data_IF_782878467456
#
_entry.id   IF_782878467456
#
_cell.length_a   1.000
_cell.length_b   1.000
_cell.length_c   1.000
_cell.angle_alpha   90.00
_cell.angle_beta   90.00
_cell.angle_gamma   90.00
#
_symmetry.space_group_name_H-M   'P 1'
#
loop_
_entity.id
_entity.type
_entity.pdbx_description
1 polymer ?
#
# COMPACT_ATOMS: atom_id res chain seq x y z
N UNK A 1 16.65 -7.25 44.93
CA UNK A 1 15.57 -7.58 43.69
C UNK A 1 15.87 -6.26 42.25
N UNK A 2 15.85 -5.42 42.87
CA UNK A 2 16.02 -4.04 41.92
C UNK A 2 17.25 -4.20 41.19
N UNK A 3 18.63 -4.73 42.22
CA UNK A 3 20.32 -5.35 40.95
C UNK A 3 20.17 -6.07 39.78
N UNK A 4 19.24 -7.02 40.10
CA UNK A 4 18.91 -7.76 39.06
C UNK A 4 18.39 -7.60 38.15
N UNK A 5 17.27 -7.00 38.36
CA UNK A 5 16.53 -6.48 37.15
C UNK A 5 17.01 -5.49 36.31
N UNK A 6 18.16 -4.38 37.22
CA UNK A 6 18.79 -3.10 36.35
C UNK A 6 20.20 -4.28 35.83
N UNK A 7 20.62 -5.47 36.02
CA UNK A 7 21.73 -5.62 35.52
C UNK A 7 21.18 -6.83 34.02
N UNK A 8 19.57 -7.23 34.32
CA UNK A 8 19.19 -7.84 32.86
C UNK A 8 18.92 -6.57 32.36
N UNK A 9 18.20 -5.96 32.49
CA UNK A 9 18.06 -4.53 31.73
C UNK A 9 19.35 -3.85 30.95
N UNK A 10 20.45 -4.02 31.98
CA UNK A 10 21.39 -3.03 30.54
C UNK A 10 22.18 -4.41 30.05
N UNK A 11 22.03 -5.78 30.32
CA UNK A 11 22.73 -6.70 29.43
C UNK A 11 21.65 -6.81 28.09
N UNK A 12 19.98 -6.89 28.39
CA UNK A 12 19.44 -6.91 27.15
C UNK A 12 19.96 -5.78 26.32
N UNK A 13 19.51 -4.42 26.81
CA UNK A 13 20.04 -3.10 25.96
C UNK A 13 21.35 -3.37 25.43
N UNK A 14 22.47 -3.76 26.24
CA UNK A 14 23.82 -4.22 25.25
C UNK A 14 24.05 -5.68 23.83
N UNK A 15 22.49 -6.47 24.40
CA UNK A 15 22.77 -7.51 23.05
C UNK A 15 21.63 -6.85 22.16
N UNK A 16 20.82 -6.11 22.52
CA UNK A 16 19.99 -5.10 21.53
C UNK A 16 20.79 -4.03 20.81
N UNK A 17 21.81 -4.07 21.34
CA UNK A 17 22.63 -2.99 20.64
C UNK A 17 23.37 -3.39 19.66
N UNK A 18 23.70 -4.71 20.01
CA UNK A 18 24.44 -5.38 18.87
C UNK A 18 23.55 -5.48 17.42
N UNK A 19 22.63 -5.82 17.53
CA UNK A 19 21.80 -6.31 16.61
C UNK A 19 21.31 -4.56 15.69
N UNK A 20 21.15 -4.26 16.08
CA UNK A 20 20.41 -2.93 15.62
C UNK A 20 21.65 -1.68 15.27
N UNK A 21 22.41 -0.96 15.94
CA UNK A 21 23.76 -0.75 15.60
C UNK A 21 24.42 -0.40 14.17
N UNK A 22 24.64 -2.14 13.78
CA UNK A 22 25.15 -2.29 12.52
C UNK A 22 24.38 -2.26 11.40
N UNK A 23 23.43 -1.87 11.41
CA UNK A 23 22.03 -1.20 10.26
C UNK A 23 22.09 -0.32 10.40
N UNK A 24 22.59 0.76 11.16
CA UNK A 24 23.10 2.11 11.54
C UNK A 24 22.14 2.75 12.54
N UNK A 25 21.08 2.19 13.10
CA UNK A 25 20.52 3.10 14.26
C UNK A 25 20.73 2.96 15.75
N UNK A 26 20.94 4.01 15.89
CA UNK A 26 21.07 4.65 17.40
C UNK A 26 19.90 4.22 18.20
N UNK A 27 18.31 4.24 18.45
CA UNK A 27 17.41 3.93 18.76
C UNK A 27 16.46 2.88 18.72
N UNK A 28 16.16 2.08 20.11
CA UNK A 28 15.49 0.76 19.90
C UNK A 28 14.58 0.69 19.00
N UNK A 29 13.75 2.01 19.55
CA UNK A 29 12.28 2.04 19.19
C UNK A 29 12.44 2.17 17.47
N UNK A 30 12.65 3.07 16.69
CA UNK A 30 13.30 3.23 15.77
C UNK A 30 13.27 1.69 14.91
N UNK A 31 13.89 1.24 15.05
CA UNK A 31 14.59 -0.07 14.50
C UNK A 31 13.43 -1.09 14.95
N UNK A 32 12.68 -1.23 15.81
CA UNK A 32 11.46 -2.07 15.92
C UNK A 32 10.72 -1.40 14.99
N UNK A 33 10.17 -0.26 14.92
CA UNK A 33 9.69 0.16 14.01
C UNK A 33 9.90 -0.35 12.16
N UNK A 34 11.20 0.00 11.95
CA UNK A 34 11.79 -0.11 10.30
C UNK A 34 11.39 -1.31 10.32
N UNK A 35 11.70 -2.16 11.47
CA UNK A 35 11.53 -4.18 11.30
C UNK A 35 10.02 -4.51 10.80
N UNK A 36 9.28 -3.72 11.65
CA UNK A 36 7.95 -4.31 11.57
C UNK A 36 6.94 -3.59 10.19
N UNK A 37 7.60 -2.57 10.02
CA UNK A 37 6.99 -1.99 8.58
C UNK A 37 7.73 -2.65 7.41
N UNK A 38 9.27 -2.30 7.57
CA UNK A 38 10.07 -3.49 6.27
C UNK A 38 9.55 -4.46 6.02
N UNK A 39 9.43 -5.45 7.22
CA UNK A 39 9.38 -6.57 6.97
C UNK A 39 7.86 -7.36 6.32
N UNK A 40 6.58 -6.52 6.92
CA UNK A 40 5.92 -7.18 6.94
C UNK A 40 5.54 -6.36 4.93
N UNK A 41 6.01 -5.03 4.41
CA UNK A 41 5.79 -5.00 3.00
C UNK A 41 7.13 -6.01 2.49
N UNK A 42 7.96 -6.56 2.83
CA UNK A 42 9.00 -7.38 1.99
C UNK A 42 8.34 -8.50 2.19
N UNK A 43 7.79 -9.13 3.14
CA UNK A 43 7.01 -9.97 3.15
C UNK A 43 5.70 -10.44 2.03
N UNK A 44 4.84 -9.60 2.49
CA UNK A 44 4.02 -9.42 1.24
C UNK A 44 4.34 -8.91 -0.10
N UNK A 45 5.34 -8.08 -0.55
CA UNK A 45 5.76 -8.12 -2.00
C UNK A 45 6.45 -9.70 -2.23
N UNK A 46 7.05 -10.40 -1.21
CA UNK A 46 7.87 -11.70 -1.50
C UNK A 46 5.65 -12.77 -2.23
N UNK A 47 5.44 -12.55 -1.32
CA UNK A 47 4.16 -13.38 -1.51
C UNK A 47 3.39 -13.42 -2.58
N UNK A 48 3.42 -11.71 -3.32
CA UNK A 48 2.62 -11.65 -4.66
C UNK A 48 3.76 -11.40 -5.68
N UNK A 49 5.47 -11.83 -5.49
CA UNK A 49 5.84 -12.30 -6.96
C UNK A 49 5.42 -12.90 -8.00
N UNK A 50 5.04 -14.67 -7.39
CA UNK A 50 4.58 -15.00 -8.55
C UNK A 50 3.30 -14.88 -9.63
N UNK A 51 2.75 -13.23 -9.10
CA UNK A 51 1.83 -12.43 -9.82
C UNK A 51 2.01 -12.00 -11.35
N UNK A 52 3.48 -12.24 -11.18
CA UNK A 52 4.34 -12.03 -12.37
C UNK A 52 4.29 -12.51 -13.19
N UNK A 53 3.91 -13.66 -12.98
CA UNK A 53 3.05 -15.10 -14.10
C UNK A 53 1.64 -14.80 -14.29
N UNK A 54 1.62 -13.63 -15.49
CA UNK A 54 0.26 -13.27 -15.73
C UNK A 54 -0.72 -14.53 -16.26
N UNK A 55 -0.71 -14.77 -17.16
CA UNK A 55 -1.52 -16.40 -17.67
C UNK A 55 -1.36 -17.30 -17.02
N UNK A 56 0.00 -18.09 -16.25
CA UNK A 56 0.48 -19.03 -15.45
C UNK A 56 -0.21 -19.22 -14.00
N UNK A 57 -0.41 -17.87 -13.58
CA UNK A 57 -0.24 -18.08 -11.82
C UNK A 57 -1.55 -17.02 -11.68
N UNK A 58 -1.26 -15.42 -11.72
CA UNK A 58 -2.17 -14.50 -11.47
C UNK A 58 -3.82 -14.65 -11.98
N UNK A 59 -4.04 -14.57 -13.59
CA UNK A 59 -5.38 -15.38 -14.52
C UNK A 59 -5.47 -16.52 -15.10
N UNK A 60 -4.58 -17.51 -14.43
CA UNK A 60 -4.58 -18.70 -14.94
C UNK A 60 -5.83 -19.30 -15.10
N UNK A 61 -5.69 -20.42 -15.83
CA UNK A 61 -7.40 -21.15 -15.69
C UNK A 61 -7.31 -22.32 -14.62
N UNK A 62 -8.70 -22.05 -14.13
CA UNK A 62 -9.15 -22.43 -12.73
C UNK A 62 -9.13 -24.12 -13.06
N UNK A 63 -7.92 -25.36 -12.64
CA UNK A 63 -8.33 -26.45 -13.11
C UNK A 63 -8.16 -27.07 -11.47
N UNK A 64 -8.29 -28.46 -11.24
CA UNK A 64 -8.29 -29.29 -9.88
C UNK A 64 -7.05 -28.75 -9.52
N UNK A 65 -6.17 -28.76 -10.13
CA UNK A 65 -4.27 -28.88 -9.65
C UNK A 65 -4.09 -27.18 -9.26
N UNK A 66 -4.98 -26.26 -9.12
CA UNK A 66 -4.88 -25.01 -9.58
C UNK A 66 -4.50 -24.51 -7.76
N UNK A 67 -4.02 -23.94 -7.20
CA UNK A 67 -3.36 -23.38 -6.06
C UNK A 67 -3.92 -22.02 -5.86
N UNK A 68 -5.02 -21.89 -5.35
CA UNK A 68 -6.14 -20.85 -5.59
C UNK A 68 -5.93 -19.56 -4.50
N UNK A 69 -4.49 -20.04 -3.59
CA UNK A 69 -4.17 -19.03 -2.99
C UNK A 69 -3.49 -17.87 -3.17
N UNK A 70 -2.89 -18.38 -4.87
CA UNK A 70 -2.22 -17.88 -5.80
C UNK A 70 -2.64 -16.81 -6.78
N UNK A 71 -4.49 -16.93 -6.65
CA UNK A 71 -5.41 -16.15 -7.42
C UNK A 71 -5.19 -14.51 -6.79
N UNK A 72 -5.68 -13.74 -7.83
CA UNK A 72 -6.98 -12.66 -7.24
C UNK A 72 -8.26 -13.16 -6.54
N UNK A 73 -9.37 -11.79 -6.44
CA UNK A 73 -10.17 -12.82 -5.95
C UNK A 73 -11.03 -13.12 -7.22
N UNK A 74 -11.83 -14.11 -7.25
CA UNK A 74 -12.61 -14.45 -8.07
C UNK A 74 -13.11 -14.24 -8.36
N UNK A 75 -13.45 -13.58 -10.02
CA UNK A 75 -14.51 -12.59 -10.74
C UNK A 75 -13.29 -11.24 -11.23
N UNK A 76 -12.65 -11.58 -10.16
CA UNK A 76 -11.38 -9.89 -11.10
C UNK A 76 -10.55 -10.43 -12.20
N UNK A 77 -10.45 -11.94 -12.48
CA UNK A 77 -10.11 -12.09 -13.94
C UNK A 77 -10.64 -11.86 -14.95
N UNK A 78 -11.82 -11.42 -15.17
CA UNK A 78 -12.86 -11.47 -16.29
C UNK A 78 -12.85 -9.70 -16.48
N UNK A 79 -12.48 -8.56 -15.56
CA UNK A 79 -11.88 -7.41 -15.94
C UNK A 79 -10.58 -7.19 -16.49
N UNK A 80 -9.58 -8.20 -15.75
CA UNK A 80 -8.32 -7.96 -16.13
C UNK A 80 -7.44 -8.56 -17.29
N UNK A 81 -8.35 -9.21 -17.81
CA UNK A 81 -7.90 -10.55 -19.41
C UNK A 81 -7.52 -9.51 -20.20
N UNK A 82 -8.48 -8.16 -20.34
CA UNK A 82 -8.81 -8.04 -21.99
C UNK A 82 -8.43 -6.25 -22.34
N UNK A 83 -7.86 -5.69 -22.80
CA UNK A 83 -8.02 -4.41 -23.35
C UNK A 83 -7.22 -3.76 -22.54
N UNK A 84 -7.11 -2.20 -22.23
CA UNK A 84 -6.66 -1.68 -21.03
C UNK A 84 -6.10 -2.02 -19.41
N UNK A 85 -6.95 -2.88 -19.38
CA UNK A 85 -7.41 -3.45 -18.14
C UNK A 85 -5.97 -4.49 -17.82
N UNK A 86 -5.80 -5.19 -18.56
CA UNK A 86 -5.05 -5.96 -18.86
C UNK A 86 -3.40 -5.40 -18.57
N UNK A 87 -3.52 -3.99 -19.54
CA UNK A 87 -2.37 -3.42 -19.73
C UNK A 87 -1.72 -2.77 -18.45
N UNK A 88 -2.64 -2.36 -17.73
CA UNK A 88 -2.77 -1.69 -16.50
C UNK A 88 -2.58 -2.48 -15.29
N UNK A 89 -2.88 -3.73 -14.84
CA UNK A 89 -2.77 -4.31 -14.07
C UNK A 89 -1.15 -4.98 -14.23
N UNK A 90 -1.00 -5.29 -15.52
CA UNK A 90 0.53 -5.86 -15.74
C UNK A 90 1.50 -5.05 -15.08
N UNK A 91 1.05 -3.42 -15.96
CA UNK A 91 1.87 -2.70 -15.53
C UNK A 91 2.38 -2.16 -13.90
N UNK A 92 0.77 -2.70 -13.23
CA UNK A 92 0.35 -2.44 -12.00
C UNK A 92 1.75 -3.29 -11.44
N UNK A 93 1.63 -4.47 -11.58
CA UNK A 93 2.13 -5.70 -10.67
C UNK A 93 4.05 -5.35 -11.03
N UNK A 94 3.86 -5.53 -12.44
CA UNK A 94 5.34 -5.43 -13.18
C UNK A 94 6.47 -4.15 -12.16
N UNK A 95 5.58 -3.04 -11.84
CA UNK A 95 6.30 -1.64 -10.97
C UNK A 95 6.08 -2.14 -9.79
N UNK A 96 5.13 -1.98 -9.19
CA UNK A 96 4.63 -2.32 -7.70
C UNK A 96 5.64 -3.22 -7.03
N UNK A 97 6.00 -4.28 -7.49
CA UNK A 97 6.45 -5.65 -7.01
C UNK A 97 8.29 -4.78 -6.49
N UNK A 98 9.09 -4.88 -7.40
CA UNK A 98 10.31 -4.33 -7.61
C UNK A 98 10.72 -3.08 -6.49
N UNK A 99 9.32 -1.60 -6.66
CA UNK A 99 9.75 -0.86 -5.80
C UNK A 99 9.62 -1.17 -4.47
N UNK A 100 8.26 -2.13 -4.05
CA UNK A 100 8.42 -1.96 -2.91
C UNK A 100 9.43 -3.37 -2.22
N UNK A 101 10.38 -4.42 -3.14
CA UNK A 101 11.05 -4.69 -2.55
C UNK A 101 12.49 -3.97 -2.72
N UNK A 102 12.19 -2.75 -3.70
CA UNK A 102 13.74 -1.58 -3.81
C UNK A 102 13.55 -0.52 -2.38
N UNK A 103 12.50 -0.37 -2.08
CA UNK A 103 12.32 0.46 -1.09
C UNK A 103 12.63 0.07 0.53
N UNK A 104 12.81 -1.33 0.56
CA UNK A 104 12.93 -1.75 2.24
C UNK A 104 14.72 -1.06 2.22
N UNK A 105 15.35 -1.68 1.12
CA UNK A 105 16.60 -0.65 1.06
C UNK A 105 16.62 0.61 1.23
N UNK A 106 16.06 1.19 1.32
CA UNK A 106 15.65 2.68 0.97
C UNK A 106 15.77 3.54 2.79
N UNK A 107 15.16 2.43 3.27
CA UNK A 107 14.81 3.20 4.83
C UNK A 107 16.01 2.14 6.06
N UNK A 108 17.34 1.20 5.33
CA UNK A 108 18.27 1.07 5.54
C UNK A 108 19.42 2.42 6.52
N UNK A 109 19.58 2.85 7.81
CA UNK A 109 20.32 3.84 7.67
C UNK A 109 21.34 3.79 7.29
N UNK A 110 22.35 2.37 7.33
CA UNK A 110 23.58 1.81 6.81
C UNK A 110 23.47 2.48 5.68
N UNK A 111 22.89 1.80 4.17
CA UNK A 111 23.22 2.07 3.02
C UNK A 111 23.48 3.75 3.15
N UNK A 112 22.15 4.82 3.90
CA UNK A 112 22.21 6.29 3.47
C UNK A 112 23.69 6.75 3.91
N UNK A 113 23.85 6.05 4.95
CA UNK A 113 25.32 6.54 5.14
C UNK A 113 26.47 6.37 4.76
N UNK A 114 26.90 4.77 3.97
CA UNK A 114 27.91 4.73 3.77
C UNK A 114 27.79 4.38 2.21
N UNK A 115 26.55 4.17 1.49
CA UNK A 115 26.27 3.80 0.12
C UNK A 115 25.39 4.91 -0.69
N UNK A 116 25.84 6.01 -0.38
CA UNK A 116 24.48 7.33 -0.77
C UNK A 116 24.51 7.07 -2.23
N UNK A 117 25.56 7.00 -3.25
CA UNK A 117 25.15 6.76 -4.65
C UNK A 117 23.65 5.69 -4.76
N UNK A 118 24.26 5.01 -4.02
CA UNK A 118 22.58 3.51 -4.25
C UNK A 118 22.01 3.64 -3.65
N UNK A 119 21.71 4.43 -2.63
CA UNK A 119 20.49 5.27 -2.22
C UNK A 119 19.68 6.34 -3.18
N UNK A 120 20.61 6.62 -3.66
CA UNK A 120 19.47 7.59 -5.01
C UNK A 120 19.19 6.98 -5.63
N UNK A 121 20.25 6.18 -6.90
CA UNK A 121 20.12 5.74 -7.89
C UNK A 121 18.69 4.67 -7.85
N UNK A 122 18.80 3.96 -6.86
CA UNK A 122 17.69 3.28 -6.44
C UNK A 122 16.02 4.09 -5.41
N UNK A 123 16.67 4.96 -4.99
CA UNK A 123 15.22 5.94 -4.89
C UNK A 123 15.29 6.45 -6.30
N UNK A 124 15.24 6.80 -7.10
CA UNK A 124 14.79 7.75 -8.51
C UNK A 124 14.18 6.42 -9.02
N UNK A 125 15.14 5.11 -9.35
CA UNK A 125 13.93 3.95 -9.53
C UNK A 125 12.85 3.39 -9.09
N UNK A 126 12.83 3.64 -7.36
CA UNK A 126 11.64 3.31 -6.56
C UNK A 126 10.27 4.54 -7.14
N UNK A 127 11.10 5.85 -7.14
CA UNK A 127 9.79 6.95 -7.66
C UNK A 127 9.07 6.62 -8.86
N UNK A 128 9.68 6.12 -10.22
CA UNK A 128 9.26 6.16 -11.12
C UNK A 128 8.66 4.96 -11.41
N UNK A 129 8.81 4.05 -10.57
CA UNK A 129 8.37 2.52 -10.35
C UNK A 129 6.87 2.62 -10.05
N UNK A 130 7.05 3.34 -8.58
CA UNK A 130 6.02 3.65 -8.19
C UNK A 130 4.54 4.71 -8.67
N UNK A 131 5.47 5.52 -9.72
CA UNK A 131 4.37 6.41 -11.24
C UNK A 131 3.72 5.83 -11.67
N UNK A 132 4.65 4.76 -12.32
CA UNK A 132 4.35 3.48 -13.72
C UNK A 132 3.06 3.16 -12.93
N UNK A 133 3.19 2.00 -11.53
CA UNK A 133 2.52 1.34 -10.67
C UNK A 133 1.38 2.17 -10.13
N UNK A 134 1.21 2.95 -10.09
CA UNK A 134 -0.60 3.96 -9.77
C UNK A 134 -0.76 4.19 -11.21
N UNK A 135 -0.24 4.68 -12.09
CA UNK A 135 -0.87 4.72 -13.37
C UNK A 135 -1.86 3.05 -13.74
N UNK A 136 -0.68 2.39 -13.52
CA UNK A 136 -1.57 0.96 -13.81
C UNK A 136 -2.90 0.63 -13.13
N UNK A 137 -2.83 0.73 -11.78
CA UNK A 137 -3.35 0.71 -11.17
C UNK A 137 -4.75 1.74 -11.30
N UNK A 138 -4.53 3.39 -11.78
CA UNK A 138 -5.90 3.91 -11.97
C UNK A 138 -6.52 3.37 -13.26
N UNK A 139 -5.70 2.88 -14.09
CA UNK A 139 -6.60 2.14 -15.30
C UNK A 139 -7.45 0.98 -15.05
N UNK A 140 -7.56 0.30 -13.91
CA UNK A 140 -8.29 -1.16 -13.46
C UNK A 140 -8.95 -0.72 -11.87
N UNK A 141 -9.24 0.73 -11.63
CA UNK A 141 -9.34 0.85 -10.21
C UNK A 141 -11.15 0.68 -10.39
N UNK A 142 -11.61 0.82 -11.61
CA UNK A 142 -12.90 0.96 -12.03
C UNK A 142 -13.70 -0.40 -11.39
N UNK A 143 -13.10 -1.75 -12.01
CA UNK A 143 -13.11 -2.91 -11.89
C UNK A 143 -13.01 -3.69 -10.24
N UNK A 144 -12.17 -2.77 -9.28
CA UNK A 144 -11.70 -3.24 -8.38
C UNK A 144 -12.86 -3.97 -7.63
N UNK A 145 -13.01 -5.31 -6.78
CA UNK A 145 -13.26 -5.76 -5.95
C UNK A 145 -15.17 -5.53 -6.14
N UNK A 146 -15.73 -5.32 -7.44
CA UNK A 146 -17.02 -4.96 -7.79
C UNK A 146 -17.37 -4.22 -8.87
N UNK A 147 -16.63 -3.16 -8.55
CA UNK A 147 -16.24 -1.68 -8.63
C UNK A 147 -17.25 -0.98 -8.49
N UNK A 148 -17.64 -1.00 -6.98
CA UNK A 148 -18.37 -0.45 -6.15
C UNK A 148 -17.58 0.99 -5.88
N UNK A 149 -18.71 2.30 -6.51
CA UNK A 149 -17.98 3.85 -6.08
C UNK A 149 -17.39 3.80 -4.78
N UNK A 150 -17.42 3.60 -3.39
CA UNK A 150 -16.62 3.69 -2.44
C UNK A 150 -15.40 2.63 -2.30
N UNK A 151 -15.23 1.53 -2.72
CA UNK A 151 -14.05 1.14 -3.19
C UNK A 151 -12.93 1.70 -4.40
N UNK A 152 -13.91 2.70 -5.05
CA UNK A 152 -13.12 3.36 -6.55
C UNK A 152 -12.22 4.75 -5.54
N UNK A 153 -13.26 5.26 -4.76
CA UNK A 153 -12.96 6.51 -4.07
C UNK A 153 -11.86 5.93 -3.01
N UNK A 154 -11.82 5.07 -2.60
CA UNK A 154 -10.60 4.80 -1.77
C UNK A 154 -8.99 4.22 -2.28
N UNK A 155 -9.88 4.08 -3.32
CA UNK A 155 -8.44 3.35 -3.99
C UNK A 155 -7.67 4.75 -4.65
N UNK A 156 -8.99 5.77 -5.37
CA UNK A 156 -8.32 6.58 -5.71
C UNK A 156 -7.43 8.04 -5.05
N UNK A 157 -8.01 7.95 -3.74
CA UNK A 157 -7.72 8.99 -3.22
C UNK A 157 -5.98 8.25 -2.65
N UNK A 158 -6.06 7.23 -2.13
CA UNK A 158 -4.86 6.15 -1.49
C UNK A 158 -3.53 6.27 -2.51
N UNK A 159 -3.98 6.02 -4.22
CA UNK A 159 -2.70 6.31 -4.97
C UNK A 159 -2.90 7.84 -5.33
N UNK A 160 -3.55 8.62 -5.43
CA UNK A 160 -3.45 10.49 -5.31
C UNK A 160 -2.57 11.19 -3.90
N UNK A 161 -3.04 10.32 -3.09
CA UNK A 161 -1.61 10.76 -1.77
C UNK A 161 -0.99 9.98 -1.64
N UNK A 162 -0.67 9.37 -2.36
CA UNK A 162 0.43 8.45 -2.67
C UNK A 162 1.62 9.07 -3.40
N UNK A 163 0.73 9.99 -4.83
CA UNK A 163 1.56 10.36 -5.46
C UNK A 163 2.09 11.41 -5.19
N UNK A 164 1.31 12.28 -4.46
CA UNK A 164 1.87 13.59 -4.25
C UNK A 164 2.44 13.57 -3.32
N UNK A 165 2.31 12.49 -2.39
CA UNK A 165 3.85 12.26 -1.42
C UNK A 165 5.26 12.44 -1.71
N UNK A 166 5.17 11.55 -2.79
CA UNK A 166 6.41 11.52 -3.96
C UNK A 166 6.54 12.31 -4.76
N UNK A 167 5.64 12.96 -5.02
CA UNK A 167 6.02 14.44 -6.01
C UNK A 167 6.30 14.95 -4.72
N UNK A 168 6.03 15.53 -4.01
CA UNK A 168 6.84 16.70 -2.65
C UNK A 168 8.07 15.70 -2.27
N UNK A 169 8.16 14.53 -1.99
CA UNK A 169 9.64 14.34 -1.87
C UNK A 169 10.72 14.62 -2.34
N UNK A 170 9.97 14.41 -4.13
CA UNK A 170 11.05 14.41 -5.20
C UNK A 170 11.25 16.02 -5.49
N UNK A 171 10.21 16.90 -5.31
CA UNK A 171 10.48 18.01 -5.15
C UNK A 171 11.09 18.89 -4.15
N UNK A 172 11.39 18.38 -2.83
CA UNK A 172 12.10 18.69 -1.84
C UNK A 172 13.76 18.22 -1.64
N UNK A 173 13.73 16.77 -2.25
CA UNK A 173 15.24 16.39 -2.79
C UNK A 173 15.85 17.65 -3.96
N UNK A 174 15.35 17.80 -4.97
CA UNK A 174 15.98 18.73 -5.60
C UNK A 174 16.24 20.07 -5.24
N UNK A 175 15.54 20.40 -4.26
CA UNK A 175 16.09 21.62 -3.61
C UNK A 175 16.89 21.87 -2.23
N UNK A 176 17.28 20.52 -1.82
CA UNK A 176 18.28 20.25 -0.98
C UNK A 176 17.52 20.12 0.09
N UNK A 177 16.22 20.30 0.44
CA UNK A 177 15.72 19.60 1.95
C UNK A 177 15.31 18.56 2.17
N UNK A 178 16.63 18.12 2.97
CA UNK A 178 16.37 16.40 3.21
C UNK A 178 15.83 16.23 4.27
N UNK A 179 15.41 17.08 5.02
CA UNK A 179 14.62 16.90 6.15
C UNK A 179 12.82 16.95 5.51
N UNK A 180 12.56 17.69 4.93
CA UNK A 180 11.07 17.41 4.57
C UNK A 180 11.46 16.88 2.90
N UNK A 181 11.98 16.04 2.45
CA UNK A 181 12.43 14.92 1.48
C UNK A 181 11.65 13.39 2.65
N UNK A 182 12.99 13.68 3.78
CA UNK A 182 12.52 12.25 4.52
C UNK A 182 11.09 12.08 4.98
N UNK A 183 10.22 13.60 5.34
CA UNK A 183 8.68 13.61 5.57
C UNK A 183 7.34 13.24 4.63
N UNK A 184 7.99 13.29 3.64
CA UNK A 184 7.24 13.23 2.95
C UNK A 184 7.06 11.40 1.94
N UNK A 185 8.53 11.06 2.03
CA UNK A 185 9.01 9.68 1.31
C UNK A 185 8.41 8.75 2.82
N UNK A 186 8.23 8.97 3.76
CA UNK A 186 8.00 8.14 4.95
C UNK A 186 6.28 7.92 4.75
N UNK A 187 5.57 9.71 4.82
CA UNK A 187 3.79 9.57 4.25
C UNK A 187 3.91 8.69 3.22
N UNK A 188 4.35 8.32 2.12
CA UNK A 188 4.10 7.82 0.84
C UNK A 188 4.41 6.69 1.04
N UNK A 189 5.30 5.91 1.56
CA UNK A 189 5.48 4.56 2.32
C UNK A 189 4.41 4.07 3.42
N UNK A 190 4.21 4.78 4.22
CA UNK A 190 3.37 4.26 5.16
C UNK A 190 1.86 4.67 4.64
N UNK A 191 1.33 5.23 3.85
CA UNK A 191 0.29 5.45 2.63
C UNK A 191 -0.20 3.63 1.73
N UNK A 192 0.82 4.15 1.84
CA UNK A 192 0.98 2.31 0.57
C UNK A 192 0.85 1.04 1.09
N UNK A 193 1.67 0.90 2.66
CA UNK A 193 1.62 -0.22 3.41
C UNK A 193 0.23 -0.58 4.15
N UNK A 194 -0.87 0.64 3.93
CA UNK A 194 -1.76 0.61 4.36
C UNK A 194 -2.33 -0.45 3.81
N UNK A 195 -2.09 -0.57 2.60
CA UNK A 195 -2.70 -2.07 1.84
C UNK A 195 -2.51 -3.60 2.37
N UNK A 196 -1.92 -3.41 3.46
CA UNK A 196 -1.30 -5.04 3.64
C UNK A 196 -2.03 -4.73 4.85
N UNK A 197 -2.22 -3.52 6.06
CA UNK A 197 -3.14 -3.48 7.34
C UNK A 197 -4.38 -3.92 6.62
N UNK A 198 -5.05 -3.42 5.31
CA UNK A 198 -6.62 -3.40 4.83
C UNK A 198 -6.77 -4.77 4.92
N UNK A 199 -5.80 -6.08 4.02
CA UNK A 199 -5.93 -7.56 4.18
C UNK A 199 -6.11 -7.59 5.80
N UNK A 200 -5.54 -7.54 6.85
CA UNK A 200 -5.27 -8.11 8.09
C UNK A 200 -6.78 -7.64 8.36
N UNK A 201 -7.28 -6.42 8.57
CA UNK A 201 -8.74 -6.23 8.82
C UNK A 201 -9.46 -6.31 8.39
N UNK A 202 -9.69 -6.92 7.08
CA UNK A 202 -10.84 -7.66 6.15
C UNK A 202 -10.72 -8.82 6.81
N UNK A 203 -9.79 -9.60 6.93
CA UNK A 203 -9.73 -11.13 7.06
C UNK A 203 -10.26 -11.25 8.92
N UNK A 204 -10.22 -10.23 9.21
CA UNK A 204 -10.63 -10.12 11.10
C UNK A 204 -12.00 -9.89 11.04
N UNK A 205 -12.83 -8.62 9.62
CA UNK A 205 -13.78 -8.28 9.95
C UNK A 205 -14.79 -9.39 9.51
N UNK A 206 -14.33 -9.85 7.70
CA UNK A 206 -15.20 -10.46 6.92
C UNK A 206 -16.38 -11.85 7.63
N UNK A 207 -15.78 -12.39 9.13
CA UNK A 207 -16.42 -13.35 9.80
C UNK A 207 -17.47 -12.64 10.57
N UNK A 208 -17.39 -11.28 10.94
CA UNK A 208 -18.23 -10.43 12.18
C UNK A 208 -19.22 -10.02 11.23
N UNK A 209 -18.61 -9.49 10.01
CA UNK A 209 -20.18 -9.49 8.91
C UNK A 209 -21.22 -10.32 8.81
N UNK A 210 -20.37 -11.49 8.29
CA UNK A 210 -21.02 -12.95 7.71
C UNK A 210 -22.11 -12.98 9.19
N UNK A 211 -21.30 -12.76 10.54
CA UNK A 211 -22.79 -13.57 11.60
C UNK A 211 -23.77 -12.41 11.72
N UNK A 212 -23.32 -10.84 11.28
CA UNK A 212 -24.56 -10.56 11.59
C UNK A 212 -25.57 -10.85 10.94
N UNK A 213 -24.96 -11.03 8.84
CA UNK A 213 -26.41 -11.81 8.22
C UNK A 213 -27.14 -10.37 7.56
N UNK A 214 -27.01 -9.02 7.49
CA UNK A 214 -27.72 -8.06 7.07
C UNK A 214 -27.13 -7.19 5.91
N UNK A 215 -25.96 -7.81 5.47
CA UNK A 215 -25.19 -6.94 4.42
C UNK A 215 -25.58 -7.81 3.11
N UNK A 216 -26.11 -6.95 2.61
CA UNK A 216 -26.26 -7.38 0.68
C UNK A 216 -24.98 -6.09 -0.24
N UNK A 217 -24.82 -6.56 -1.32
CA UNK A 217 -24.12 -5.49 -2.35
C UNK A 217 -24.77 -5.91 -3.84
N UNK A 218 -24.58 -5.23 -5.00
CA UNK A 218 -25.33 -5.71 -6.16
C UNK A 218 -24.20 -6.27 -6.91
N UNK A 219 -24.39 -7.11 -7.47
CA UNK A 219 -23.11 -7.75 -8.25
C UNK A 219 -24.15 -8.09 -9.85
N UNK A 220 -23.02 -7.77 -11.41
CA UNK A 220 -23.65 -7.75 -12.47
C UNK A 220 -23.51 -9.51 -13.07
N UNK A 221 -24.58 -10.02 -13.80
CA UNK A 221 -24.78 -11.42 -13.66
C UNK A 221 -23.77 -11.84 -14.36
N UNK A 222 -23.00 -11.33 -15.33
CA UNK A 222 -22.11 -11.71 -16.21
C UNK A 222 -20.86 -12.50 -15.43
N UNK A 223 -20.33 -11.56 -13.96
CA UNK A 223 -19.29 -11.92 -12.54
C UNK A 223 -20.20 -12.73 -12.37
N UNK A 224 -21.67 -13.06 -11.70
CA UNK A 224 -21.58 -14.05 -10.93
C UNK A 224 -21.39 -15.54 -12.11
N UNK A 225 -22.35 -15.31 -13.27
CA UNK A 225 -21.46 -16.25 -14.21
C UNK A 225 -20.34 -16.82 -14.22
N UNK A 226 -18.96 -15.59 -14.67
CA UNK A 226 -17.84 -15.86 -14.24
C UNK A 226 -17.09 -16.62 -13.03
N UNK A 227 -17.82 -16.26 -11.86
CA UNK A 227 -17.57 -16.96 -10.58
C UNK A 227 -18.13 -18.60 -10.34
N UNK A 228 -19.02 -18.68 -11.11
CA UNK A 228 -19.48 -20.03 -11.35
C UNK A 228 -19.08 -20.62 -12.36
N UNK A 229 -17.85 -20.48 -12.81
CA UNK A 229 -17.42 -21.14 -14.00
C UNK A 229 -18.20 -21.35 -15.42
N UNK A 230 -18.87 -20.37 -15.38
CA UNK A 230 -19.93 -20.47 -16.61
C UNK A 230 -20.71 -21.39 -16.99
N UNK A 231 -21.32 -21.84 -15.74
CA UNK A 231 -22.42 -23.04 -15.18
C UNK A 231 -23.84 -22.20 -15.07
N UNK A 232 -24.57 -22.05 -16.26
CA UNK A 232 -25.97 -21.40 -15.96
C UNK A 232 -26.70 -21.96 -15.12
N UNK A 233 -26.68 -23.49 -15.16
CA UNK A 233 -27.78 -24.32 -14.62
C UNK A 233 -27.61 -23.93 -12.92
N UNK A 234 -26.03 -23.63 -12.62
CA UNK A 234 -25.68 -23.60 -10.97
C UNK A 234 -26.10 -22.03 -10.86
N UNK A 235 -25.88 -21.06 -11.83
CA UNK A 235 -25.65 -19.46 -11.29
C UNK A 235 -27.38 -19.18 -11.40
N UNK A 236 -28.06 -20.02 -12.27
CA UNK A 236 -29.59 -19.69 -12.49
C UNK A 236 -30.59 -19.87 -10.65
N UNK A 237 -29.52 -21.67 -10.38
CA UNK A 237 -30.66 -21.64 -8.90
C UNK A 237 -30.03 -20.78 -8.23
N UNK A 238 -29.21 -20.64 -7.74
CA UNK A 238 -28.63 -19.39 -6.49
C UNK A 238 -29.44 -18.16 -6.96
N UNK A 239 -29.28 -17.59 -8.26
CA UNK A 239 -29.61 -16.04 -8.88
C UNK A 239 -30.56 -16.17 -9.74
N UNK A 240 -31.72 -16.57 -9.86
CA UNK A 240 -32.66 -16.74 -10.86
C UNK A 240 -32.95 -14.85 -11.46
N UNK A 241 -32.56 -14.37 -11.00
CA UNK A 241 -32.77 -13.00 -11.63
C UNK A 241 -32.00 -12.73 -12.53
N UNK A 242 -31.00 -13.64 -12.95
CA UNK A 242 -29.81 -13.44 -13.58
C UNK A 242 -30.83 -14.07 -15.29
N UNK A 243 -31.68 -14.53 -15.20
CA UNK A 243 -32.44 -14.91 -16.75
C UNK A 243 -32.27 -14.47 -17.52
N UNK A 244 -32.63 -12.53 -17.12
CA UNK A 244 -32.79 -11.49 -18.37
C UNK A 244 -31.20 -11.55 -18.99
N UNK A 245 -29.95 -11.68 -18.30
CA UNK A 245 -29.23 -12.04 -19.13
C UNK A 245 -28.50 -12.72 -20.09
N UNK A 246 -29.07 -14.23 -19.77
CA UNK A 246 -28.56 -15.40 -20.06
C UNK A 246 -29.42 -15.72 -21.88
N UNK A 247 -30.94 -15.22 -21.34
CA UNK A 247 -31.96 -14.91 -22.86
C UNK A 247 -31.42 -13.53 -23.13
N UNK A 248 -29.90 -13.23 -22.86
CA UNK A 248 -29.68 -11.73 -23.88
C UNK A 248 -30.84 -10.11 -23.77
N UNK A 249 -32.09 -10.75 -22.77
CA UNK A 249 -32.90 -9.50 -23.14
C UNK A 249 -32.68 -8.41 -22.03
N UNK A 250 -31.58 -8.28 -20.69
CA UNK A 250 -30.73 -7.20 -20.74
C UNK A 250 -29.51 -7.56 -19.98
N UNK A 251 -28.26 -7.37 -21.28
CA UNK A 251 -27.10 -7.47 -20.79
C UNK A 251 -25.98 -7.19 -19.84
N UNK A 252 -26.82 -6.07 -19.30
CA UNK A 252 -26.24 -5.27 -17.84
C UNK A 252 -26.76 -5.66 -16.52
N UNK A 253 -27.91 -6.72 -16.64
CA UNK A 253 -28.53 -7.13 -15.75
C UNK A 253 -27.93 -7.15 -14.26
N UNK A 254 -28.07 -6.89 -13.45
CA UNK A 254 -27.56 -7.06 -11.62
C UNK A 254 -28.41 -7.78 -10.77
N UNK A 255 -27.89 -8.68 -9.49
CA UNK A 255 -28.65 -9.42 -8.82
C UNK A 255 -28.11 -8.64 -7.78
N UNK A 256 -28.73 -8.97 -6.32
CA UNK A 256 -28.48 -8.84 -4.81
C UNK A 256 -27.57 -10.09 -4.49
N UNK A 257 -26.40 -9.43 -3.85
CA UNK A 257 -25.97 -10.63 -3.19
C UNK A 257 -25.84 -10.95 -1.82
N UNK A 258 -25.62 -11.56 -1.31
CA UNK A 258 -26.13 -11.62 0.35
C UNK A 258 -24.25 -11.50 1.09
N UNK A 259 -23.88 -10.71 1.41
CA UNK A 259 -22.58 -11.05 2.02
C UNK A 259 -22.02 -12.26 2.93
N UNK A 260 -22.23 -13.03 2.76
CA UNK A 260 -21.88 -14.47 3.55
C UNK A 260 -19.89 -15.05 3.07
N UNK A 261 -19.61 -15.17 3.70
CA UNK A 261 -17.82 -15.93 3.52
C UNK A 261 -18.10 -17.03 3.92
N UNK A 262 -19.13 -17.50 4.08
CA UNK A 262 -19.40 -18.91 4.84
C UNK A 262 -20.54 -19.67 3.35
N UNK A 263 -20.89 -18.71 2.19
CA UNK A 263 -22.00 -19.35 1.95
C UNK A 263 -21.40 -19.49 0.31
N UNK A 264 -22.11 -19.33 -0.79
CA UNK A 264 -21.75 -19.31 -2.07
C UNK A 264 -20.48 -19.12 -2.41
N UNK A 265 -19.48 -19.18 -3.36
CA UNK A 265 -18.28 -18.77 -4.27
C UNK A 265 -18.73 -16.94 -4.29
N UNK A 266 -20.01 -16.83 -4.64
CA UNK A 266 -20.31 -14.95 -5.49
C UNK A 266 -20.79 -14.11 -3.91
N UNK A 267 -21.83 -14.86 -2.65
CA UNK A 267 -21.72 -14.49 -1.73
C UNK A 267 -20.37 -13.96 -1.12
N UNK A 268 -19.27 -14.97 -0.63
CA UNK A 268 -18.30 -15.05 -0.48
C UNK A 268 -16.86 -13.82 -0.30
N UNK A 269 -17.37 -13.84 -2.16
CA UNK A 269 -16.59 -12.66 -2.48
C UNK A 269 -17.36 -11.32 -2.35
N UNK A 270 -18.62 -11.37 -2.65
CA UNK A 270 -19.42 -10.02 -1.87
C UNK A 270 -19.00 -9.71 -0.61
N UNK A 271 -18.81 -10.58 0.14
CA UNK A 271 -18.26 -10.44 1.45
C UNK A 271 -17.00 -10.02 1.52
N UNK A 272 -15.96 -10.24 1.14
CA UNK A 272 -14.77 -9.82 0.62
C UNK A 272 -14.24 -8.33 0.14
N UNK A 273 -15.59 -8.38 -0.90
CA UNK A 273 -15.18 -6.93 -2.02
C UNK A 273 -15.82 -5.83 -0.43
N UNK A 274 -17.16 -6.00 -0.36
CA UNK A 274 -17.52 -4.78 1.40
C UNK A 274 -16.61 -4.50 2.18
N UNK A 275 -15.51 -5.91 2.40
CA UNK A 275 -14.93 -5.42 3.64
C UNK A 275 -13.36 -5.01 3.29
N UNK A 276 -13.64 -5.00 2.10
CA UNK A 276 -11.88 -4.55 0.91
C UNK A 276 -12.05 -2.48 1.34
N UNK A 277 -13.31 -2.14 0.88
CA UNK A 277 -13.36 -0.64 1.33
C UNK A 277 -12.95 -0.02 2.79
N UNK A 278 -14.77 -0.71 3.51
CA UNK A 278 -14.02 -0.08 4.96
C UNK A 278 -12.73 -0.57 5.80
N UNK A 279 -12.43 -1.62 5.54
CA UNK A 279 -11.20 -1.81 5.87
C UNK A 279 -9.76 -0.99 5.29
N UNK A 280 -9.72 -0.77 3.79
CA UNK A 280 -9.34 0.42 3.22
C UNK A 280 -9.22 1.30 4.37
N UNK A 281 -10.33 2.27 4.74
CA UNK A 281 -10.52 3.50 4.82
C UNK A 281 -9.90 3.27 6.26
N UNK A 282 -10.37 2.59 6.82
CA UNK A 282 -9.81 2.33 8.33
C UNK A 282 -7.96 2.06 8.46
N UNK A 283 -7.64 1.76 7.32
CA UNK A 283 -6.25 1.40 7.68
C UNK A 283 -5.87 2.53 7.43
N UNK A 284 -5.81 3.20 5.82
CA UNK A 284 -5.54 4.52 5.86
C UNK A 284 -5.36 5.50 6.83
N UNK A 285 -6.46 5.67 7.45
CA UNK A 285 -6.47 6.80 8.39
C UNK A 285 -5.80 6.35 9.52
N UNK A 286 -5.68 4.73 10.41
CA UNK A 286 -4.07 4.56 11.00
C UNK A 286 -2.81 4.76 10.81
N UNK A 287 -2.76 4.60 9.32
CA UNK A 287 -1.18 4.64 8.44
C UNK A 287 -1.33 6.73 8.93
N UNK A 288 -2.18 7.41 8.37
CA UNK A 288 -2.01 8.60 8.31
C UNK A 288 -1.71 9.06 9.43
N UNK A 289 -2.58 8.56 10.43
CA UNK A 289 -2.44 9.22 12.21
C UNK A 289 -1.16 9.02 12.47
N UNK A 290 -0.80 7.79 12.43
CA UNK A 290 0.65 6.96 13.08
C UNK A 290 1.70 7.51 12.48
N UNK A 291 2.15 7.59 11.05
CA UNK A 291 3.16 8.53 10.29
C UNK A 291 3.12 9.72 11.09
N UNK A 292 2.12 10.46 11.23
CA UNK A 292 2.38 12.42 11.59
C UNK A 292 2.96 11.99 13.03
N UNK A 293 2.17 10.85 14.37
CA UNK A 293 2.67 11.00 15.47
C UNK A 293 4.16 10.73 15.65
N UNK A 294 4.91 9.52 14.88
CA UNK A 294 5.87 9.34 14.21
C UNK A 294 7.27 10.56 13.95
N UNK A 295 6.52 11.43 12.87
CA UNK A 295 7.39 12.70 12.85
C UNK A 295 7.44 13.70 13.89
N UNK A 296 6.20 13.88 15.00
CA UNK A 296 6.13 14.68 15.88
C UNK A 296 6.66 13.96 17.17
N UNK A 297 7.55 12.63 16.99
CA UNK A 297 8.24 12.02 18.19
C UNK A 297 9.74 12.30 17.09
N UNK A 298 9.91 12.28 16.48
CA UNK A 298 11.59 12.61 16.00
C UNK A 298 12.00 14.08 15.86
N UNK A 299 11.99 15.18 16.95
CA UNK A 299 11.97 16.37 16.68
C UNK A 299 13.58 16.62 16.04
N UNK A 300 14.35 15.66 16.87
CA UNK A 300 16.16 16.10 17.14
C UNK A 300 16.39 15.84 15.57
N UNK A 301 15.92 14.58 15.27
CA UNK A 301 16.27 14.00 13.74
C UNK A 301 16.16 14.86 13.18
N UNK A 302 14.82 15.64 12.82
CA UNK A 302 14.39 17.16 11.82
C UNK A 302 15.23 18.22 11.84
N UNK A 303 15.22 18.54 12.82
CA UNK A 303 16.59 19.74 13.07
C UNK A 303 17.53 19.56 12.58
N UNK A 304 18.20 18.11 13.21
CA UNK A 304 19.67 17.65 12.74
C UNK A 304 19.76 17.73 10.94
N UNK A 305 18.82 16.93 10.56
CA UNK A 305 18.25 17.47 8.94
C UNK A 305 18.56 18.30 8.16
N UNK A 306 17.89 19.90 8.89
CA UNK A 306 17.42 21.00 8.40
C UNK A 306 18.29 21.74 8.45
N UNK A 307 19.73 21.19 9.75
CA UNK A 307 20.69 22.43 9.49
C UNK A 307 21.43 21.53 8.21
N UNK A 308 21.59 20.05 8.29
CA UNK A 308 22.18 19.51 6.45
C UNK A 308 22.00 20.13 5.57
N UNK A 309 20.43 20.69 5.23
CA UNK A 309 19.86 21.04 4.25
C UNK A 309 20.60 22.08 4.04
N UNK A 310 20.66 23.23 5.47
CA UNK A 310 21.08 24.51 5.54
C UNK A 310 22.56 24.71 4.53
N UNK A 311 23.68 24.04 5.12
CA UNK A 311 24.26 23.88 4.98
C UNK A 311 24.83 23.14 3.26
N UNK A 312 23.91 22.66 2.76
CA UNK A 312 23.87 21.82 1.63
C UNK A 312 23.79 22.92 0.41
N UNK A 313 22.62 23.68 0.84
CA UNK A 313 21.84 24.95 -0.19
C UNK A 313 23.15 26.00 -0.15
N UNK A 314 23.44 26.25 0.99
CA UNK A 314 24.37 27.36 0.87
C UNK A 314 25.66 27.18 0.44
N UNK A 315 26.45 25.93 0.33
CA UNK A 315 27.38 25.04 -1.01
C UNK A 315 26.77 24.96 -2.21
N UNK A 316 26.08 25.50 -2.07
CA UNK A 316 25.19 24.94 -4.25
C UNK A 316 24.58 26.57 -4.58
N UNK A 317 24.92 27.63 -3.45
CA UNK A 317 24.57 28.70 -3.68
C UNK A 317 23.47 29.21 -3.99
N UNK A 318 22.40 28.91 -3.29
CA UNK A 318 20.75 29.01 -3.20
C UNK A 318 20.63 30.44 -2.77
N UNK A 319 19.40 30.80 -3.04
CA UNK A 319 19.45 32.54 -2.73
C UNK A 319 18.44 32.45 -1.43
N UNK A 320 17.82 30.82 -0.82
CA UNK A 320 17.29 31.23 0.32
C UNK A 320 18.37 29.58 1.30
N UNK A 321 18.86 29.55 1.42
CA UNK A 321 19.44 28.56 2.56
C UNK A 321 18.25 28.45 3.95
N UNK A 322 18.17 27.43 4.17
CA UNK A 322 16.78 26.66 4.95
C UNK A 322 15.58 26.69 4.73
N UNK A 323 15.18 27.68 3.33
CA UNK A 323 13.65 28.10 3.03
C UNK A 323 13.48 27.73 1.25
N UNK A 324 14.83 26.98 0.87
CA UNK A 324 14.34 26.62 -0.20
C UNK A 324 13.58 25.52 -0.87
N UNK A 325 12.57 24.67 -0.01
CA UNK A 325 11.99 24.04 -0.42
C UNK A 325 10.66 23.84 -0.39
N UNK A 326 9.80 23.32 0.20
CA UNK A 326 8.08 23.78 0.15
C UNK A 326 8.01 23.29 1.81
N UNK A 327 8.69 24.60 2.43
CA UNK A 327 8.72 24.50 4.06
C UNK A 327 7.62 25.56 4.61
N UNK A 328 7.11 25.52 5.69
CA UNK A 328 6.07 26.10 6.40
C UNK A 328 6.49 27.70 6.27
N UNK A 329 7.64 28.10 6.59
CA UNK A 329 8.41 29.33 6.33
C UNK A 329 8.53 30.03 5.52
N UNK A 330 8.45 29.11 4.34
CA UNK A 330 8.34 30.02 2.97
C UNK A 330 6.61 29.76 2.63
N UNK A 331 5.83 28.64 2.35
CA UNK A 331 4.86 28.85 2.12
C UNK A 331 3.54 29.63 2.89
N UNK A 332 3.74 29.80 4.24
CA UNK A 332 2.86 29.90 4.94
C UNK A 332 3.07 30.81 6.08
N UNK A 333 2.82 31.00 7.65
CA UNK A 333 3.16 32.37 8.29
C UNK A 333 4.10 31.49 8.91
N UNK A 334 4.60 30.26 9.43
CA UNK A 334 5.81 30.28 10.53
C UNK A 334 6.98 31.02 10.57
N UNK A 335 7.33 31.26 11.70
CA UNK A 335 8.47 32.11 11.94
C UNK A 335 9.64 31.43 10.55
N UNK A 336 10.56 32.68 10.58
CA UNK A 336 11.72 32.42 9.67
C UNK A 336 12.54 31.16 10.21
N UNK A 337 12.63 30.04 10.03
CA UNK A 337 13.77 29.09 10.28
C UNK A 337 15.14 29.57 10.63
N UNK A 338 16.24 29.65 11.39
CA UNK A 338 17.22 29.98 11.67
C UNK A 338 18.15 28.44 11.87
N UNK A 339 19.38 28.34 11.62
CA UNK A 339 20.34 27.30 11.98
C UNK A 339 20.51 27.51 13.26
N UNK A 340 20.84 26.55 13.89
CA UNK A 340 21.63 26.81 15.62
C UNK A 340 22.92 27.12 15.57
#
# INVERSE_FOLDING_TARGET
MATAARRLATRLDGWAAKVYRPIGFTKPYNFILWFLSTSGLFGFVLSRLPYLNYDGVFCAPITEHTDRHLHPAPGECYYHQRGHTRVGMLMHLATILPAGLLVCLQFVPFIRHRWILLHRIVGYLVILLSFASTAGAFMVVRFSFGGDPDTQVFLGVLGSVFLLALALAYINIKRLQIEQHRKWMLRAWFYACSIITLRVISILGTPVMTRTGTYYTARACKIVDDIMHNNQSLALAFYPDCQAWYNGTDPEQFVLVHGDAKGNPVEAIAAAGMMFSAAGWLALTLHAIGIEIYLQLTPAEHERLRNVSYQRQVQAGMNHPGRAGLTADRLGDSATWRPE
#
